data_IF_484159947492
#
_entry.id   IF_484159947492
#
_cell.length_a   1.000
_cell.length_b   1.000
_cell.length_c   1.000
_cell.angle_alpha   90.00
_cell.angle_beta   90.00
_cell.angle_gamma   90.00
#
_symmetry.space_group_name_H-M   'P 1'
#
loop_
_entity.id
_entity.type
_entity.pdbx_description
1 polymer ?
#
# COMPACT_ATOMS: atom_id res chain seq x y z
N UNK A 1 -23.29 -37.29 -15.61
CA UNK A 1 -22.53 -35.75 -15.80
C UNK A 1 -23.22 -34.76 -14.80
N UNK A 2 -21.96 -34.61 -13.97
CA UNK A 2 -21.74 -33.88 -12.63
C UNK A 2 -21.63 -32.46 -13.32
N UNK A 3 -22.16 -31.43 -13.32
CA UNK A 3 -22.22 -30.31 -13.76
C UNK A 3 -21.40 -30.02 -12.33
N UNK A 4 -19.94 -29.73 -12.66
CA UNK A 4 -18.96 -28.83 -11.48
C UNK A 4 -19.94 -27.31 -11.94
N UNK A 5 -20.48 -26.71 -10.66
CA UNK A 5 -20.36 -25.12 -10.63
C UNK A 5 -18.73 -24.78 -10.53
N UNK A 6 -18.67 -24.14 -11.26
CA UNK A 6 -17.75 -23.51 -11.09
C UNK A 6 -18.03 -22.50 -10.46
N UNK A 7 -17.88 -22.02 -8.88
CA UNK A 7 -17.72 -21.44 -8.43
C UNK A 7 -17.31 -20.66 -8.66
N UNK A 8 -17.27 -19.01 -9.80
CA UNK A 8 -16.42 -18.09 -9.92
C UNK A 8 -16.33 -17.85 -8.31
N UNK A 9 -14.72 -17.70 -7.84
CA UNK A 9 -14.60 -17.30 -6.72
C UNK A 9 -13.84 -15.70 -7.65
N UNK A 10 -15.36 -15.01 -7.29
CA UNK A 10 -14.37 -13.47 -7.63
C UNK A 10 -14.06 -13.53 -5.88
N UNK A 11 -12.46 -12.81 -6.64
CA UNK A 11 -11.53 -12.61 -5.10
C UNK A 11 -12.58 -11.35 -4.73
N UNK A 12 -13.62 -11.77 -3.95
CA UNK A 12 -13.55 -11.07 -2.92
C UNK A 12 -12.80 -11.01 -1.28
N UNK A 13 -12.05 -9.75 -1.53
CA UNK A 13 -10.32 -9.95 -1.13
C UNK A 13 -10.61 -9.08 0.07
N UNK A 14 -12.23 -9.24 0.65
CA UNK A 14 -12.94 -8.64 1.72
C UNK A 14 -13.42 -9.55 2.31
N UNK A 15 -13.53 -10.68 1.96
CA UNK A 15 -14.18 -11.68 2.87
C UNK A 15 -13.50 -11.68 3.73
N UNK A 16 -14.23 -11.23 5.11
CA UNK A 16 -13.85 -11.35 7.06
C UNK A 16 -13.85 -12.52 7.54
N UNK A 17 -13.00 -13.34 7.83
CA UNK A 17 -12.71 -14.48 8.54
C UNK A 17 -12.81 -13.90 10.15
N UNK A 18 -13.73 -14.90 10.34
CA UNK A 18 -13.66 -14.75 11.96
C UNK A 18 -12.20 -15.53 12.20
N UNK A 19 -11.14 -14.92 13.29
CA UNK A 19 -10.24 -15.64 13.83
C UNK A 19 -10.47 -15.64 15.44
N UNK A 20 -10.77 -17.11 15.28
CA UNK A 20 -11.53 -17.55 16.99
C UNK A 20 -10.36 -17.68 17.98
N UNK A 21 -9.38 -17.97 17.62
CA UNK A 21 -8.37 -17.73 18.77
C UNK A 21 -7.88 -16.38 19.31
N UNK A 22 -8.30 -15.28 18.56
CA UNK A 22 -7.63 -14.04 18.87
C UNK A 22 -9.26 -13.43 18.99
N UNK A 23 -10.32 -13.77 18.67
CA UNK A 23 -11.71 -12.80 18.73
C UNK A 23 -11.97 -11.77 18.04
N UNK A 24 -11.54 -11.83 17.00
CA UNK A 24 -11.07 -11.10 15.93
C UNK A 24 -11.73 -11.63 14.48
N UNK A 25 -11.92 -10.09 13.87
CA UNK A 25 -12.64 -10.05 12.35
C UNK A 25 -10.91 -9.90 11.55
N UNK A 26 -11.05 -11.40 10.64
CA UNK A 26 -9.70 -11.02 9.66
C UNK A 26 -10.19 -10.23 8.53
N UNK A 27 -9.15 -8.91 8.31
CA UNK A 27 -9.15 -8.08 7.14
C UNK A 27 -8.71 -8.54 6.03
N UNK A 28 -9.37 -9.15 5.07
CA UNK A 28 -9.12 -10.17 4.16
C UNK A 28 -9.15 -11.72 4.44
N UNK A 29 -8.99 -12.52 3.56
CA UNK A 29 -9.26 -13.95 3.60
C UNK A 29 -7.81 -14.12 4.68
N UNK A 30 -6.74 -13.61 4.33
CA UNK A 30 -5.68 -14.21 4.85
C UNK A 30 -4.81 -13.12 6.18
N UNK A 31 -5.97 -12.40 6.67
CA UNK A 31 -6.11 -10.78 7.55
C UNK A 31 -4.91 -10.27 7.53
N UNK A 32 -4.23 -9.80 6.06
CA UNK A 32 -3.19 -9.32 5.40
C UNK A 32 -3.45 -8.43 4.35
N UNK A 33 -5.10 -8.19 3.93
CA UNK A 33 -5.44 -7.15 3.11
C UNK A 33 -4.92 -5.67 3.40
N UNK A 34 -4.67 -4.97 3.94
CA UNK A 34 -3.97 -4.02 4.41
C UNK A 34 -2.27 -3.88 4.07
N UNK A 35 -1.84 -5.05 3.87
CA UNK A 35 -0.41 -4.91 4.06
C UNK A 35 -0.19 -5.08 2.52
N UNK A 36 -0.86 -6.11 1.95
CA UNK A 36 -1.24 -6.62 0.16
C UNK A 36 -1.59 -5.56 -0.18
N UNK A 37 -2.60 -4.35 -0.06
CA UNK A 37 -2.71 -3.46 -0.95
C UNK A 37 -1.57 -2.04 -0.88
N UNK A 38 -1.09 -2.03 0.10
CA UNK A 38 0.33 -1.33 0.33
C UNK A 38 1.44 -1.39 -0.57
N UNK A 39 1.88 -3.10 -0.98
CA UNK A 39 2.79 -3.66 -1.64
C UNK A 39 2.43 -3.47 -3.23
N UNK A 40 1.17 -3.70 -3.43
CA UNK A 40 0.56 -3.77 -4.35
C UNK A 40 0.64 -1.97 -5.19
N UNK A 41 0.52 -0.74 -4.48
CA UNK A 41 0.26 -0.08 -4.38
C UNK A 41 2.32 0.59 -4.80
N UNK A 42 2.73 -0.15 -3.52
CA UNK A 42 4.11 0.56 -3.28
C UNK A 42 4.80 0.11 -4.88
N UNK A 43 4.58 -1.07 -5.58
CA UNK A 43 5.31 -1.46 -6.47
C UNK A 43 4.57 -1.18 -7.80
N UNK A 44 3.78 -0.50 -8.06
CA UNK A 44 3.18 0.15 -9.32
C UNK A 44 3.84 1.85 -9.29
N UNK A 45 4.79 2.22 -10.22
CA UNK A 45 5.18 3.84 -10.19
C UNK A 45 3.56 4.12 -10.32
N UNK A 46 3.18 4.42 -11.47
CA UNK A 46 1.77 4.96 -11.00
C UNK A 46 1.02 5.04 -10.33
N UNK A 47 0.58 4.12 -9.80
CA UNK A 47 -0.41 3.81 -8.37
C UNK A 47 0.22 4.46 -7.60
N UNK A 48 1.88 4.44 -7.35
CA UNK A 48 2.42 5.02 -6.06
C UNK A 48 2.48 7.04 -5.90
N UNK A 49 2.68 7.33 -7.52
CA UNK A 49 2.55 8.55 -7.93
C UNK A 49 1.13 9.27 -7.84
N UNK A 50 -0.16 8.42 -8.04
CA UNK A 50 -1.39 8.73 -8.07
C UNK A 50 -2.23 8.85 -6.64
N UNK A 51 -1.35 8.06 -5.55
CA UNK A 51 -1.75 7.41 -3.88
C UNK A 51 -1.70 8.98 -3.22
N UNK A 52 0.00 9.03 -3.20
CA UNK A 52 0.84 10.06 -3.14
C UNK A 52 0.01 11.77 -2.98
N UNK A 53 -0.11 12.03 -4.28
CA UNK A 53 -1.02 13.09 -4.88
C UNK A 53 -2.27 13.04 -4.27
N UNK A 54 -3.16 12.12 -3.90
CA UNK A 54 -4.51 11.86 -2.78
C UNK A 54 -3.82 12.29 -2.31
N UNK A 55 -2.96 11.45 -1.44
CA UNK A 55 -2.76 12.18 0.51
C UNK A 55 -2.66 13.47 0.38
N UNK A 56 -1.97 13.67 -0.54
CA UNK A 56 -0.81 15.72 -0.42
C UNK A 56 -2.30 16.63 -1.00
N UNK A 57 -3.62 15.83 -1.45
CA UNK A 57 -4.81 16.73 -1.57
C UNK A 57 -5.62 17.09 -0.45
N UNK A 58 -6.08 15.66 0.58
CA UNK A 58 -6.52 15.16 1.65
C UNK A 58 -5.79 16.45 2.77
N UNK A 59 -4.74 15.92 3.08
CA UNK A 59 -3.31 17.04 3.32
C UNK A 59 -3.61 18.31 3.43
N UNK A 60 -3.56 18.63 2.12
CA UNK A 60 -3.73 20.79 1.94
C UNK A 60 -2.43 21.00 2.08
N UNK A 61 -2.90 21.95 2.48
CA UNK A 61 -1.77 23.45 3.19
C UNK A 61 -1.69 22.92 4.75
N UNK A 62 -1.98 21.82 5.40
CA UNK A 62 -2.70 21.78 6.63
C UNK A 62 -3.51 22.65 7.24
N UNK A 63 -3.34 23.02 8.70
CA UNK A 63 -5.18 23.67 9.38
C UNK A 63 -4.86 25.34 8.94
N UNK A 64 -6.35 25.58 8.65
CA UNK A 64 -6.03 27.30 8.94
C UNK A 64 -5.57 27.99 9.83
N UNK A 65 -6.03 27.57 11.24
CA UNK A 65 -5.79 27.86 12.07
C UNK A 65 -3.82 27.31 12.55
N UNK A 66 -3.05 27.88 12.50
CA UNK A 66 -1.61 27.68 12.92
C UNK A 66 -1.46 27.48 14.19
N UNK A 67 -1.83 28.30 15.23
CA UNK A 67 -1.59 27.79 16.75
C UNK A 67 -1.87 26.11 17.01
N UNK A 68 -3.22 26.05 16.25
CA UNK A 68 -4.05 24.36 16.86
C UNK A 68 -2.89 23.85 16.10
N UNK A 69 -2.68 23.75 14.74
CA UNK A 69 -1.44 23.03 14.11
C UNK A 69 -0.47 22.63 14.81
N UNK A 70 0.23 23.26 15.13
CA UNK A 70 1.37 23.18 16.54
C UNK A 70 1.27 22.68 18.02
N UNK A 71 0.14 22.47 18.25
CA UNK A 71 -0.49 22.26 19.85
C UNK A 71 0.21 20.46 19.64
N UNK A 72 1.53 20.37 20.74
CA UNK A 72 2.38 19.07 20.99
C UNK A 72 0.95 17.95 21.95
N UNK A 73 0.83 17.19 20.62
CA UNK A 73 -0.23 16.31 21.29
C UNK A 73 -0.05 14.55 22.70
N UNK A 74 1.28 14.66 22.08
CA UNK A 74 1.86 13.51 22.79
C UNK A 74 3.48 13.79 23.02
N UNK A 75 3.72 12.65 24.08
CA UNK A 75 5.26 12.82 25.09
C UNK A 75 6.26 12.60 23.96
N UNK A 76 6.00 12.07 22.55
CA UNK A 76 6.81 12.20 21.48
C UNK A 76 7.27 13.83 21.32
N UNK A 77 6.58 14.26 21.24
CA UNK A 77 6.50 15.89 21.05
C UNK A 77 6.17 15.98 19.64
N UNK A 78 4.79 14.81 19.02
CA UNK A 78 4.73 15.24 17.57
C UNK A 78 3.42 16.24 17.93
N UNK A 79 3.21 17.16 17.08
CA UNK A 79 2.24 17.93 16.95
C UNK A 79 0.57 17.41 16.31
N UNK A 80 -0.27 18.57 16.27
CA UNK A 80 -1.68 17.83 15.74
C UNK A 80 -0.92 17.77 13.95
N UNK A 81 -0.44 18.39 13.68
CA UNK A 81 -0.12 18.44 11.95
C UNK A 81 0.72 17.59 11.75
N UNK A 82 1.88 17.04 12.79
CA UNK A 82 2.52 15.84 12.44
C UNK A 82 1.54 14.40 12.24
N UNK A 83 0.63 14.32 13.40
CA UNK A 83 -0.73 13.21 13.30
C UNK A 83 -1.62 13.72 12.18
N UNK A 84 -1.80 15.07 11.58
CA UNK A 84 -2.73 14.88 10.49
C UNK A 84 -2.28 14.25 8.92
N UNK A 85 -0.90 14.27 8.85
CA UNK A 85 -0.56 13.93 8.02
C UNK A 85 -0.02 12.77 8.02
N UNK A 86 -0.11 11.68 8.74
CA UNK A 86 -0.07 10.40 8.99
C UNK A 86 -1.81 9.68 8.97
N UNK A 87 -2.79 10.47 9.44
CA UNK A 87 -3.62 10.15 9.43
C UNK A 87 -4.46 10.26 7.20
N UNK A 88 -3.49 11.39 6.60
CA UNK A 88 -3.97 11.54 5.48
C UNK A 88 -3.60 10.36 4.44
N UNK A 89 -2.37 9.94 5.19
CA UNK A 89 -1.72 8.98 4.48
C UNK A 89 -2.85 7.14 4.54
N UNK A 90 -2.98 7.06 5.73
CA UNK A 90 -3.80 6.10 5.97
C UNK A 90 -5.37 6.33 5.32
N UNK A 91 -5.91 7.41 5.24
CA UNK A 91 -7.42 7.85 4.78
C UNK A 91 -7.29 7.62 3.16
N UNK A 92 -5.66 7.88 2.78
CA UNK A 92 -5.84 7.95 1.06
C UNK A 92 -5.45 5.94 0.81
N UNK A 93 -4.83 5.76 1.34
CA UNK A 93 -4.20 3.76 1.18
C UNK A 93 -5.55 3.34 1.61
N UNK A 94 -6.26 3.13 2.60
CA UNK A 94 -7.34 2.41 3.19
C UNK A 94 -8.89 2.92 3.23
N UNK A 95 -8.82 4.39 3.13
CA UNK A 95 -10.21 4.98 3.66
C UNK A 95 -10.50 5.17 5.07
N UNK A 96 -9.76 4.78 5.68
CA UNK A 96 -10.11 4.81 7.35
C UNK A 96 -8.39 4.68 8.12
N UNK A 97 -8.57 5.37 9.46
CA UNK A 97 -7.60 5.80 10.46
C UNK A 97 -8.13 5.20 11.63
N UNK A 98 -6.74 5.06 12.34
CA UNK A 98 -6.86 4.95 13.62
C UNK A 98 -6.05 5.72 15.32
N UNK A 99 -6.75 6.39 15.63
CA UNK A 99 -5.61 6.92 16.91
C UNK A 99 -6.38 6.86 18.21
N UNK A 100 -5.41 6.51 18.77
CA UNK A 100 -5.32 6.32 20.45
C UNK A 100 -5.34 7.66 21.69
N UNK A 101 -5.94 7.59 22.12
CA UNK A 101 -6.17 8.82 23.07
C UNK A 101 -6.17 8.14 25.21
N UNK A 102 -5.14 8.89 25.77
CA UNK A 102 -4.92 8.60 26.86
C UNK A 102 -5.43 9.70 27.78
N UNK A 103 -6.04 9.48 28.90
CA UNK A 103 -7.12 10.15 29.72
C UNK A 103 -6.30 10.81 31.07
N UNK A 104 -6.95 11.47 31.41
CA UNK A 104 -6.42 11.78 33.10
C UNK A 104 -7.30 11.18 34.46
N UNK A 105 -7.58 11.31 35.46
CA UNK A 105 -8.15 10.96 36.48
C UNK A 105 -9.64 11.51 36.30
N UNK A 106 -9.47 12.45 35.67
CA UNK A 106 -10.93 12.73 35.57
C UNK A 106 -11.85 13.06 34.11
N UNK A 107 -10.95 11.69 33.82
CA UNK A 107 -11.91 11.28 31.88
C UNK A 107 -11.43 12.40 31.10
N UNK A 108 -10.57 13.37 31.35
CA UNK A 108 -10.33 13.95 30.14
C UNK A 108 -9.35 13.79 29.43
N UNK A 109 -9.21 14.16 28.31
CA UNK A 109 -7.88 13.68 27.06
C UNK A 109 -6.75 14.17 27.21
N UNK A 110 -5.85 13.55 27.23
CA UNK A 110 -4.06 14.69 27.15
C UNK A 110 -3.57 14.09 26.59
N UNK A 111 -3.83 12.38 25.84
CA UNK A 111 -2.73 12.63 24.42
C UNK A 111 -3.20 12.02 23.63
N UNK A 112 -2.72 12.33 22.37
CA UNK A 112 -3.44 11.54 21.27
C UNK A 112 -2.03 11.01 20.61
N UNK A 113 -2.20 9.69 20.26
CA UNK A 113 -1.17 9.06 19.26
C UNK A 113 -1.55 8.55 18.09
N UNK A 114 -1.07 8.40 16.86
CA UNK A 114 -1.50 7.25 15.83
C UNK A 114 -1.02 5.92 15.69
N UNK A 115 -2.15 5.39 15.63
CA UNK A 115 -2.00 4.06 15.42
C UNK A 115 -1.97 3.56 13.95
N UNK A 116 -1.05 3.09 13.45
CA UNK A 116 -1.31 2.58 12.02
C UNK A 116 -1.88 1.56 11.34
N UNK A 117 -3.09 2.50 10.49
CA UNK A 117 -4.20 1.89 10.45
C UNK A 117 -4.42 0.00 10.46
N UNK A 118 -3.42 -0.04 9.48
CA UNK A 118 -2.67 -1.65 9.30
C UNK A 118 -2.68 -2.69 10.01
N UNK A 119 -2.21 -1.89 11.62
CA UNK A 119 -1.74 -3.09 12.82
C UNK A 119 -3.16 -2.76 13.57
N UNK A 120 -4.31 -2.27 12.93
CA UNK A 120 -5.57 -2.48 13.62
C UNK A 120 -6.29 -3.63 13.37
N UNK A 121 -7.55 -4.58 13.97
CA UNK A 121 -8.29 -5.27 13.57
C UNK A 121 -9.88 -4.80 14.53
N UNK A 122 -10.92 -5.38 14.30
CA UNK A 122 -11.99 -5.22 14.99
C UNK A 122 -12.17 -6.54 15.64
N UNK A 123 -12.36 -6.49 16.78
CA UNK A 123 -12.85 -7.66 17.88
C UNK A 123 -14.82 -8.18 17.31
N UNK A 124 -15.01 -9.44 17.49
CA UNK A 124 -16.41 -9.79 17.10
C UNK A 124 -17.10 -8.83 17.49
N UNK A 125 -18.27 -8.29 16.48
CA UNK A 125 -19.41 -7.58 17.06
C UNK A 125 -20.43 -8.53 17.60
N UNK A 126 -20.78 -8.00 18.79
CA UNK A 126 -22.07 -8.71 19.49
C UNK A 126 -23.34 -8.70 18.49
N UNK A 127 -24.28 -9.31 19.70
CA UNK A 127 -25.60 -9.60 18.85
C UNK A 127 -26.59 -8.32 17.98
N UNK A 128 -25.96 -7.25 18.87
CA UNK A 128 -26.44 -5.72 18.52
C UNK A 128 -25.66 -5.11 17.05
N UNK A 129 -24.87 -5.91 17.01
CA UNK A 129 -23.26 -5.18 15.68
C UNK A 129 -22.45 -4.30 16.20
N UNK A 130 -22.30 -4.08 17.81
CA UNK A 130 -21.19 -3.50 18.32
C UNK A 130 -19.97 -4.17 18.93
N UNK A 131 -18.70 -3.41 18.34
CA UNK A 131 -17.66 -3.88 18.58
C UNK A 131 -16.58 -2.81 19.86
N UNK A 132 -16.68 -4.40 20.73
CA UNK A 132 -16.52 -3.51 22.11
C UNK A 132 -14.68 -3.02 22.21
N UNK A 133 -13.50 -3.77 21.30
CA UNK A 133 -12.31 -3.46 21.31
C UNK A 133 -11.80 -4.02 20.16
N UNK A 134 -10.50 -2.46 20.05
CA UNK A 134 -10.05 -3.05 18.78
C UNK A 134 -8.60 -3.52 19.13
N UNK A 135 -8.52 -4.79 18.37
CA UNK A 135 -6.87 -5.40 18.39
C UNK A 135 -6.18 -4.98 18.06
N UNK A 136 -4.77 -4.67 17.94
CA UNK A 136 -3.81 -4.27 18.19
C UNK A 136 -2.50 -4.93 17.75
N UNK A 137 -1.84 -5.05 16.82
CA UNK A 137 -0.47 -6.05 16.83
C UNK A 137 0.61 -5.42 15.28
N UNK A 138 1.55 -4.95 15.63
CA UNK A 138 2.70 -4.56 14.99
C UNK A 138 2.47 -5.01 13.69
N UNK A 139 2.51 -6.60 13.58
CA UNK A 139 3.12 -7.60 12.77
C UNK A 139 1.98 -8.67 12.73
N UNK A 140 0.89 -8.63 12.18
CA UNK A 140 -0.63 -9.59 12.17
C UNK A 140 -0.13 -10.80 10.99
N UNK A 141 1.15 -11.34 9.98
CA UNK A 141 1.63 -11.77 9.24
C UNK A 141 2.46 -13.07 10.51
N UNK A 142 2.73 -12.95 11.29
CA UNK A 142 3.57 -13.47 12.14
C UNK A 142 5.21 -14.06 11.59
N UNK A 143 5.50 -12.93 10.88
CA UNK A 143 6.91 -13.16 10.09
C UNK A 143 8.55 -12.57 11.12
N UNK A 144 7.75 -11.74 11.54
CA UNK A 144 8.60 -10.95 12.07
C UNK A 144 9.41 -11.80 13.31
N UNK A 145 10.54 -11.79 13.24
CA UNK A 145 11.28 -12.60 14.09
C UNK A 145 12.19 -11.70 15.22
N UNK A 146 11.79 -12.48 15.96
CA UNK A 146 12.88 -12.01 17.59
C UNK A 146 14.13 -13.02 17.43
N UNK A 147 15.43 -12.99 17.44
CA UNK A 147 16.31 -13.76 17.84
C UNK A 147 16.42 -14.83 16.87
N UNK A 148 15.92 -14.57 15.74
CA UNK A 148 15.95 -15.65 14.55
C UNK A 148 14.57 -16.50 14.24
N UNK A 149 13.51 -16.34 15.41
CA UNK A 149 11.82 -17.23 15.77
C UNK A 149 10.80 -16.14 15.29
N UNK A 150 10.11 -16.51 14.43
CA UNK A 150 8.95 -16.27 14.63
C UNK A 150 8.26 -16.27 15.46
N UNK A 151 7.35 -14.66 15.48
CA UNK A 151 6.71 -14.42 16.42
C UNK A 151 5.18 -14.39 15.99
N UNK A 152 4.45 -16.04 16.44
CA UNK A 152 3.40 -15.98 16.22
C UNK A 152 2.67 -15.41 17.20
N UNK A 153 1.35 -14.80 16.03
CA UNK A 153 0.23 -13.67 16.71
C UNK A 153 -0.70 -15.09 17.67
N UNK A 154 -0.76 -14.20 18.95
CA UNK A 154 -1.61 -15.00 20.03
C UNK A 154 -1.92 -14.07 20.94
N UNK A 155 -2.83 -14.38 21.91
CA UNK A 155 -3.62 -13.40 22.93
C UNK A 155 -3.02 -12.41 23.83
N UNK A 156 -1.68 -13.01 23.70
CA UNK A 156 -0.36 -12.61 25.03
C UNK A 156 0.01 -11.56 24.45
N UNK A 157 0.31 -11.15 23.22
CA UNK A 157 1.07 -10.08 22.34
C UNK A 157 0.02 -9.88 21.61
N UNK A 158 -1.02 -9.47 21.36
CA UNK A 158 -2.30 -8.64 21.21
C UNK A 158 -2.42 -7.79 22.10
N UNK A 159 -2.83 -6.73 21.62
CA UNK A 159 -3.42 -5.47 22.58
C UNK A 159 -4.36 -5.47 22.14
N UNK A 160 -5.79 -5.28 23.16
CA UNK A 160 -6.84 -5.53 23.12
C UNK A 160 -7.24 -4.02 24.12
N UNK A 161 -7.58 -2.47 22.98
CA UNK A 161 -8.16 -1.76 23.66
C UNK A 161 -9.91 -1.16 23.34
N UNK A 162 -10.38 -0.20 24.01
CA UNK A 162 -11.59 -0.05 24.27
C UNK A 162 -11.86 0.86 23.22
N UNK A 163 -13.29 0.58 22.29
CA UNK A 163 -13.34 1.89 21.73
C UNK A 163 -13.67 2.94 21.84
N UNK A 164 -13.66 3.98 21.30
CA UNK A 164 -13.81 5.73 21.83
C UNK A 164 -15.02 5.53 22.14
N UNK A 165 -15.54 5.95 23.22
CA UNK A 165 -16.82 6.52 23.56
C UNK A 165 -16.27 8.21 24.07
N UNK A 166 -17.67 8.64 23.63
CA UNK A 166 -17.41 10.65 23.97
C UNK A 166 -17.79 10.54 25.08
N UNK A 167 -18.78 9.69 25.97
CA UNK A 167 -19.14 9.96 26.73
C UNK A 167 -18.41 9.89 28.22
N UNK A 168 -18.42 11.12 28.75
CA UNK A 168 -17.17 10.82 30.02
C UNK A 168 -17.32 9.82 31.44
N UNK A 169 -18.78 9.92 31.60
CA UNK A 169 -19.24 8.78 32.48
C UNK A 169 -18.84 7.19 32.41
N UNK A 170 -18.68 7.11 30.60
CA UNK A 170 -18.44 5.56 30.39
C UNK A 170 -16.61 5.69 30.39
N UNK A 171 -16.10 6.36 29.96
CA UNK A 171 -15.22 6.49 30.14
C UNK A 171 -14.58 6.35 32.16
N UNK A 172 -14.93 7.13 32.98
CA UNK A 172 -15.16 7.38 34.35
C UNK A 172 -14.93 5.52 34.89
N UNK A 173 -16.29 5.07 34.37
CA UNK A 173 -16.83 3.14 34.81
C UNK A 173 -16.06 2.29 34.18
N UNK A 174 -14.98 2.60 33.01
CA UNK A 174 -14.03 1.79 32.42
C UNK A 174 -12.91 2.25 33.22
N UNK A 175 -12.46 3.31 33.71
CA UNK A 175 -11.06 3.26 34.63
C UNK A 175 -11.25 2.92 36.10
N UNK A 176 -12.71 2.64 36.11
CA UNK A 176 -12.70 2.14 38.28
C UNK A 176 -13.01 0.34 37.76
N UNK A 177 -13.35 0.00 36.81
CA UNK A 177 -13.33 -1.39 36.26
C UNK A 177 -12.48 -1.72 36.33
N UNK A 178 -11.06 -1.31 35.60
CA UNK A 178 -9.55 -1.79 35.15
C UNK A 178 -9.26 -1.42 36.13
N UNK A 179 -9.38 -1.07 38.05
CA UNK A 179 -8.87 -0.64 39.00
C UNK A 179 -8.22 0.34 39.12
N UNK A 180 -8.20 1.21 38.32
CA UNK A 180 -7.76 2.86 38.35
C UNK A 180 -6.93 3.24 37.08
N UNK A 181 -6.73 4.72 36.60
CA UNK A 181 -5.92 4.86 35.67
C UNK A 181 -4.45 3.92 35.20
N UNK A 182 -3.73 3.81 36.10
CA UNK A 182 -2.86 3.27 36.27
C UNK A 182 -3.17 2.08 35.41
N UNK A 183 -4.03 1.44 35.17
CA UNK A 183 -3.99 0.12 34.18
C UNK A 183 -4.97 0.33 33.21
N UNK A 184 -5.48 1.43 33.50
CA UNK A 184 -6.40 1.92 32.06
C UNK A 184 -5.45 2.26 30.62
N UNK A 185 -5.80 1.08 29.42
CA UNK A 185 -5.01 1.58 28.55
C UNK A 185 -5.26 2.45 27.14
N UNK A 186 -6.35 3.75 28.16
CA UNK A 186 -7.18 4.54 26.77
C UNK A 186 -8.19 3.98 26.26
N UNK A 187 -8.44 4.62 25.09
CA UNK A 187 -9.64 4.43 24.01
C UNK A 187 -8.91 4.27 22.68
N UNK A 188 -8.95 3.67 21.43
CA UNK A 188 -8.71 3.63 20.41
C UNK A 188 -10.54 4.29 19.12
N UNK A 189 -9.87 5.44 18.34
CA UNK A 189 -10.73 6.21 17.77
C UNK A 189 -10.39 5.71 16.64
N UNK A 190 -11.78 4.50 16.00
CA UNK A 190 -11.66 3.72 15.03
C UNK A 190 -12.77 4.34 14.08
N UNK A 191 -11.65 5.35 12.97
CA UNK A 191 -12.65 5.53 11.83
C UNK A 191 -12.35 5.25 10.55
N UNK A 192 -13.54 4.71 9.42
CA UNK A 192 -13.80 4.05 8.41
C UNK A 192 -15.09 4.94 7.43
N UNK A 193 -14.57 4.64 6.19
CA UNK A 193 -15.77 4.71 5.15
C UNK A 193 -16.02 3.22 5.10
N UNK A 194 -16.12 2.49 5.61
CA UNK A 194 -16.20 1.11 4.76
C UNK A 194 -17.78 0.69 4.15
N UNK A 195 -18.53 1.63 3.85
CA UNK A 195 -20.07 1.52 3.40
C UNK A 195 -20.60 0.33 3.65
N UNK A 196 -21.04 -0.59 3.35
CA UNK A 196 -21.60 -2.02 4.34
C UNK A 196 -20.74 -2.91 4.45
N UNK A 197 -19.35 -2.91 4.10
CA UNK A 197 -18.38 -3.95 4.30
C UNK A 197 -18.39 -3.31 6.02
N UNK A 198 -17.75 -4.83 7.04
CA UNK A 198 -16.80 -4.12 8.25
C UNK A 198 -15.42 -4.27 8.10
N UNK A 199 -14.91 -4.00 7.35
CA UNK A 199 -13.88 -2.74 6.87
C UNK A 199 -13.61 -1.55 5.77
N UNK A 200 -13.15 -0.70 5.81
CA UNK A 200 -13.19 -0.15 4.93
C UNK A 200 -12.13 -0.69 3.56
N UNK A 201 -12.99 -0.43 2.32
CA UNK A 201 -11.95 -0.67 0.83
C UNK A 201 -11.03 0.08 0.54
N UNK A 202 -9.85 0.29 0.44
CA UNK A 202 -8.90 1.14 -0.06
C UNK A 202 -9.21 1.53 -1.68
N UNK A 203 -9.03 2.69 -1.82
CA UNK A 203 -9.31 3.51 -3.36
C UNK A 203 -8.29 2.52 -4.34
N UNK A 204 -7.18 2.07 -4.55
CA UNK A 204 -6.42 1.07 -4.95
C UNK A 204 -7.31 0.12 -5.13
N UNK A 205 -7.91 -0.24 -4.56
CA UNK A 205 -8.44 -2.05 -4.87
C UNK A 205 -8.59 -2.24 -5.97
N UNK A 206 -9.73 -1.10 -6.18
CA UNK A 206 -10.23 -1.16 -7.72
C UNK A 206 -9.25 -1.38 -8.59
N UNK A 207 -8.44 -1.02 -8.63
CA UNK A 207 -7.24 -0.88 -9.78
C UNK A 207 -5.79 -1.90 -9.56
N UNK A 208 -6.22 -2.82 -8.21
CA UNK A 208 -4.79 -3.40 -7.85
C UNK A 208 -4.26 -4.03 -8.87
N UNK A 209 -5.29 -5.14 -10.24
CA UNK A 209 -4.69 -5.75 -10.92
C UNK A 209 -4.24 -4.55 -12.14
N UNK A 210 -4.13 -3.74 -12.33
CA UNK A 210 -3.66 -2.76 -13.47
C UNK A 210 -2.52 -1.97 -12.39
N UNK A 211 -2.49 -2.05 -11.93
CA UNK A 211 -1.14 -1.69 -10.74
C UNK A 211 0.07 -2.60 -10.86
N UNK A 212 -0.86 -4.02 -10.78
CA UNK A 212 0.05 -5.23 -10.59
C UNK A 212 0.63 -5.77 -12.20
N UNK A 213 -0.09 -5.35 -13.08
CA UNK A 213 0.91 -5.27 -14.39
C UNK A 213 1.10 -4.05 -14.89
N UNK A 214 1.29 -3.00 -14.09
CA UNK A 214 2.21 -1.81 -14.25
C UNK A 214 3.51 -2.26 -13.76
N UNK A 215 3.60 -2.67 -12.57
CA UNK A 215 4.88 -3.71 -12.09
C UNK A 215 5.24 -4.46 -13.13
N UNK A 216 4.42 -5.53 -13.81
CA UNK A 216 4.91 -7.16 -14.38
C UNK A 216 5.22 -6.34 -15.75
N UNK A 217 4.85 -4.81 -16.59
CA UNK A 217 5.12 -4.41 -17.53
C UNK A 217 6.49 -4.12 -17.53
N UNK A 218 6.67 -3.24 -16.07
CA UNK A 218 8.04 -2.69 -16.08
C UNK A 218 9.22 -3.84 -15.75
N UNK A 219 8.81 -4.62 -15.42
CA UNK A 219 10.04 -5.87 -14.96
C UNK A 219 10.10 -7.07 -16.19
N UNK A 220 9.19 -6.82 -16.92
CA UNK A 220 9.46 -7.29 -18.65
C UNK A 220 10.57 -6.33 -19.42
N UNK A 221 9.86 -4.94 -19.56
CA UNK A 221 10.92 -4.19 -20.09
C UNK A 221 12.54 -4.02 -19.38
N UNK A 222 12.13 -4.28 -17.75
CA UNK A 222 14.04 -4.34 -17.73
C UNK A 222 14.83 -5.67 -18.09
N UNK A 223 13.77 -6.37 -17.80
CA UNK A 223 13.95 -8.03 -17.87
C UNK A 223 14.81 -7.60 -20.00
N UNK A 224 13.61 -7.35 -20.55
CA UNK A 224 14.29 -7.37 -21.81
C UNK A 224 15.45 -6.56 -22.12
N UNK A 225 15.59 -5.47 -21.76
CA UNK A 225 16.31 -4.48 -22.01
C UNK A 225 17.98 -5.07 -21.07
N UNK A 226 17.83 -5.86 -20.36
CA UNK A 226 19.60 -6.18 -19.79
C UNK A 226 19.51 -7.16 -20.30
N UNK A 227 18.36 -8.14 -20.93
CA UNK A 227 18.83 -9.62 -21.31
C UNK A 227 18.96 -9.92 -22.96
N UNK A 228 18.82 -8.67 -23.77
CA UNK A 228 17.91 -8.55 -25.16
C UNK A 228 16.94 -9.58 -25.12
N UNK A 229 16.40 -8.83 -26.38
CA UNK A 229 14.71 -8.99 -26.71
C UNK A 229 14.87 -10.68 -27.41
N UNK A 230 16.16 -10.94 -28.20
CA UNK A 230 16.07 -12.12 -28.36
C UNK A 230 17.75 -12.82 -28.67
N UNK A 231 17.82 -14.11 -28.30
CA UNK A 231 19.09 -14.55 -28.32
C UNK A 231 20.00 -14.44 -29.44
N UNK A 232 21.30 -13.91 -28.96
CA UNK A 232 21.97 -13.28 -30.25
C UNK A 232 22.80 -14.53 -30.86
N UNK A 233 22.31 -15.44 -30.74
CA UNK A 233 22.81 -16.73 -31.60
C UNK A 233 22.25 -18.22 -30.82
N UNK A 234 22.01 -19.29 -31.95
CA UNK A 234 22.20 -20.53 -31.67
C UNK A 234 23.45 -21.46 -31.56
N UNK A 235 24.25 -21.92 -30.46
CA UNK A 235 25.75 -22.43 -31.13
C UNK A 235 24.79 -24.18 -30.95
N UNK A 236 25.32 -24.51 -32.26
CA UNK A 236 24.93 -26.18 -32.57
C UNK A 236 26.16 -26.60 -32.20
N UNK A 237 26.36 -27.98 -30.80
CA UNK A 237 27.08 -28.89 -30.66
C UNK A 237 27.13 -30.10 -31.10
N UNK A 238 28.18 -30.72 -31.68
CA UNK A 238 27.93 -32.23 -31.57
C UNK A 238 28.12 -32.98 -30.20
N UNK A 239 27.06 -34.03 -30.25
CA UNK A 239 26.85 -34.40 -28.96
C UNK A 239 28.64 -35.41 -28.79
N UNK A 240 29.05 -34.70 -27.40
CA UNK A 240 30.42 -35.50 -27.66
C UNK A 240 30.67 -36.62 -27.16
N UNK A 241 30.90 -37.92 -28.15
CA UNK A 241 30.89 -39.53 -28.23
C UNK A 241 31.89 -39.79 -26.64
N UNK A 242 30.65 -40.38 -26.25
CA UNK A 242 31.73 -41.38 -24.63
C UNK A 242 33.00 -41.41 -25.21
N UNK A 243 34.20 -41.30 -24.92
CA UNK A 243 35.57 -41.95 -25.08
C UNK A 243 35.25 -42.87 -23.91
N UNK A 244 35.47 -44.55 -24.44
CA UNK A 244 35.50 -45.55 -24.09
C UNK A 244 36.81 -45.48 -23.01
N UNK A 245 36.30 -46.06 -21.77
CA UNK A 245 37.27 -46.04 -20.71
C UNK A 245 39.10 -46.37 -20.90
N UNK A 246 39.54 -45.61 -21.26
CA UNK A 246 41.00 -46.13 -21.33
C UNK A 246 41.64 -46.12 -19.61
N UNK A 247 41.85 -46.47 -18.82
CA UNK A 247 42.88 -46.27 -17.55
C UNK A 247 43.42 -45.47 -17.83
N UNK A 248 43.11 -45.06 -16.28
CA UNK A 248 44.48 -44.34 -15.18
C UNK A 248 45.18 -43.11 -15.91
N UNK A 249 45.96 -41.75 -15.95
CA UNK A 249 46.33 -40.92 -15.77
C UNK A 249 45.53 -39.80 -15.18
N UNK A 250 46.54 -39.68 -13.89
CA UNK A 250 45.99 -38.64 -12.91
C UNK A 250 45.95 -37.57 -13.40
N UNK A 251 44.62 -36.26 -13.62
CA UNK A 251 44.73 -35.39 -13.57
C UNK A 251 43.29 -34.61 -13.97
N UNK A 252 42.66 -34.06 -13.18
CA UNK A 252 41.38 -33.33 -12.43
C UNK A 252 41.33 -32.46 -13.56
N UNK A 253 41.01 -33.20 -14.72
CA UNK A 253 40.08 -32.41 -15.67
C UNK A 253 38.56 -32.55 -15.60
N UNK A 254 37.81 -31.70 -14.76
CA UNK A 254 36.23 -31.60 -14.65
C UNK A 254 35.68 -31.11 -16.05
N UNK A 255 35.25 -31.82 -16.86
CA UNK A 255 34.58 -31.69 -17.90
C UNK A 255 33.47 -30.33 -17.68
N UNK A 256 33.94 -29.37 -17.51
CA UNK A 256 33.34 -28.11 -17.68
C UNK A 256 32.57 -28.13 -19.35
N UNK A 257 31.22 -28.92 -19.13
CA UNK A 257 30.51 -28.90 -20.21
C UNK A 257 30.30 -27.23 -21.17
N UNK A 258 30.53 -27.25 -21.81
CA UNK A 258 30.25 -25.79 -22.42
C UNK A 258 29.06 -25.48 -22.29
N UNK A 259 28.23 -25.67 -21.52
CA UNK A 259 26.78 -24.95 -21.33
C UNK A 259 27.11 -24.21 -19.99
N UNK A 260 28.04 -24.65 -19.20
CA UNK A 260 28.98 -24.22 -18.10
C UNK A 260 29.59 -22.94 -18.36
N UNK A 261 30.53 -22.98 -19.43
CA UNK A 261 30.92 -22.00 -20.29
C UNK A 261 29.98 -20.38 -20.58
N UNK A 262 28.59 -21.12 -20.80
CA UNK A 262 27.57 -20.30 -21.81
C UNK A 262 27.24 -19.31 -20.55
N UNK A 263 26.95 -20.14 -19.54
CA UNK A 263 25.92 -19.92 -18.74
C UNK A 263 26.76 -18.62 -17.31
N UNK A 264 28.39 -18.17 -17.67
CA UNK A 264 29.97 -17.93 -16.97
C UNK A 264 29.65 -16.23 -18.10
N UNK A 265 29.25 -16.74 -19.54
CA UNK A 265 28.77 -15.46 -20.14
C UNK A 265 27.74 -15.27 -19.92
N UNK A 266 26.75 -15.31 -19.63
CA UNK A 266 25.31 -14.76 -19.09
C UNK A 266 25.26 -14.30 -17.78
N UNK A 267 25.88 -12.92 -17.86
CA UNK A 267 25.33 -12.63 -16.82
C UNK A 267 25.28 -11.16 -16.92
N UNK A 268 25.08 -9.98 -15.87
CA UNK A 268 25.13 -8.73 -15.72
C UNK A 268 25.34 -7.87 -16.78
N UNK A 269 26.33 -8.16 -17.02
CA UNK A 269 27.91 -7.13 -17.68
C UNK A 269 28.17 -8.16 -19.35
N UNK A 270 27.05 -9.30 -19.23
CA UNK A 270 27.34 -9.75 -21.15
C UNK A 270 25.72 -9.57 -21.71
N UNK A 271 26.39 -8.99 -22.88
CA UNK A 271 24.62 -8.38 -23.19
C UNK A 271 23.73 -9.45 -24.17
N UNK A 272 24.82 -10.92 -24.35
CA UNK A 272 24.25 -11.80 -25.42
C UNK A 272 24.04 -12.82 -24.82
N UNK A 273 22.62 -13.51 -25.16
CA UNK A 273 22.04 -14.55 -25.06
C UNK A 273 22.55 -15.55 -26.24
N UNK A 274 23.00 -16.41 -25.67
CA UNK A 274 23.44 -17.95 -26.70
C UNK A 274 22.24 -19.17 -26.03
N UNK A 275 22.07 -19.71 -26.65
CA UNK A 275 21.63 -21.03 -26.75
C UNK A 275 21.89 -21.92 -27.31
N UNK A 276 22.25 -22.89 -26.39
CA UNK A 276 22.58 -23.96 -26.94
C UNK A 276 21.76 -25.20 -27.25
N UNK A 277 22.40 -26.12 -28.25
CA UNK A 277 21.61 -27.04 -28.51
C UNK A 277 22.23 -28.32 -29.43
N UNK A 278 22.30 -29.27 -28.42
CA UNK A 278 23.00 -30.32 -28.77
C UNK A 278 22.31 -31.52 -29.98
N UNK A 279 23.28 -31.64 -31.01
CA UNK A 279 22.49 -32.43 -31.85
C UNK A 279 23.62 -33.86 -31.85
N UNK A 280 22.84 -35.32 -32.58
CA UNK A 280 23.27 -36.21 -32.91
C UNK A 280 24.07 -36.26 -34.31
N UNK A 281 23.38 -35.94 -35.18
CA UNK A 281 23.99 -35.92 -35.82
C UNK A 281 23.44 -34.21 -36.69
N UNK A 282 23.99 -34.24 -38.46
CA UNK A 282 24.06 -32.76 -39.38
C UNK A 282 22.78 -33.18 -39.51
N UNK A 283 21.93 -34.14 -39.56
CA UNK A 283 20.35 -34.09 -40.02
C UNK A 283 19.54 -33.67 -38.98
N UNK A 284 19.91 -33.94 -37.79
CA UNK A 284 18.80 -33.53 -36.62
C UNK A 284 19.09 -32.18 -36.30
N UNK A 285 19.48 -31.13 -37.25
CA UNK A 285 19.44 -29.60 -36.63
C UNK A 285 18.01 -29.01 -36.94
N UNK A 286 18.03 -28.43 -35.69
CA UNK A 286 16.87 -27.73 -35.40
C UNK A 286 16.77 -26.97 -37.00
N UNK A 287 15.42 -27.10 -37.34
CA UNK A 287 15.13 -25.96 -38.42
C UNK A 287 14.67 -25.00 -37.51
N UNK A 288 14.84 -23.50 -37.82
CA UNK A 288 14.49 -22.41 -37.43
C UNK A 288 13.40 -21.63 -37.89
N UNK A 289 12.27 -22.09 -37.37
CA UNK A 289 10.96 -22.04 -37.29
C UNK A 289 10.93 -20.13 -36.69
N UNK A 290 10.85 -19.17 -37.49
CA UNK A 290 11.23 -17.89 -37.28
C UNK A 290 9.16 -17.61 -36.74
N UNK A 291 9.47 -17.75 -35.09
CA UNK A 291 7.87 -17.18 -34.44
C UNK A 291 7.89 -15.47 -35.47
N UNK A 292 6.61 -15.40 -36.32
CA UNK A 292 6.50 -14.45 -36.78
C UNK A 292 6.03 -13.15 -35.54
N UNK A 293 7.02 -12.32 -35.89
CA UNK A 293 7.41 -11.27 -35.23
C UNK A 293 5.98 -10.50 -35.03
N UNK A 294 5.22 -10.56 -34.10
CA UNK A 294 4.30 -10.38 -33.37
C UNK A 294 4.65 -8.98 -33.12
N UNK A 295 3.24 -7.62 -33.34
CA UNK A 295 4.91 -6.37 -32.98
C UNK A 295 4.54 -5.91 -31.33
N UNK A 296 5.15 -6.94 -30.46
CA UNK A 296 5.42 -7.20 -29.37
C UNK A 296 5.34 -5.41 -28.64
N UNK A 297 5.90 -4.62 -29.14
CA UNK A 297 6.61 -3.14 -28.75
C UNK A 297 5.24 -2.35 -28.75
N UNK A 298 4.32 -2.86 -30.44
CA UNK A 298 3.06 -2.28 -30.09
C UNK A 298 1.98 -2.81 -28.73
N UNK A 299 1.62 -3.58 -28.80
CA UNK A 299 0.81 -3.97 -27.78
C UNK A 299 1.11 -4.15 -26.50
N UNK A 300 2.51 -3.85 -26.27
CA UNK A 300 3.16 -3.46 -25.15
C UNK A 300 2.77 -1.68 -24.80
N UNK A 301 3.27 -1.21 -25.58
CA UNK A 301 2.94 0.37 -25.41
C UNK A 301 1.07 0.30 -25.29
N UNK A 302 0.76 -0.32 -26.31
CA UNK A 302 -0.88 -0.04 -26.47
C UNK A 302 -1.45 -0.08 -24.44
N UNK A 303 -1.03 -1.57 -24.06
CA UNK A 303 -1.32 -1.59 -22.54
C UNK A 303 -0.96 -1.29 -21.75
N UNK A 304 0.37 -0.19 -21.98
CA UNK A 304 1.04 0.45 -21.03
C UNK A 304 0.16 1.73 -20.87
N UNK A 305 -0.72 2.15 -21.89
CA UNK A 305 -1.12 3.51 -21.99
C UNK A 305 -2.32 3.22 -21.50
N UNK A 306 -2.94 2.16 -21.61
CA UNK A 306 -4.33 1.82 -20.75
C UNK A 306 -4.35 1.68 -19.79
N UNK A 307 -3.41 0.89 -19.30
CA UNK A 307 -3.09 0.34 -17.50
C UNK A 307 -2.41 1.71 -16.86
N UNK A 308 -2.40 2.89 -17.34
CA UNK A 308 -1.92 4.32 -16.90
C UNK A 308 -2.98 5.12 -16.59
N UNK A 309 -3.77 4.89 -17.94
CA UNK A 309 -4.81 5.95 -17.99
C UNK A 309 -6.01 5.07 -16.66
N UNK A 310 -6.35 4.11 -16.92
CA UNK A 310 -7.24 3.42 -15.72
C UNK A 310 -6.97 4.02 -14.31
N UNK A 311 -5.37 3.82 -13.87
CA UNK A 311 -5.19 4.35 -12.74
C UNK A 311 -5.84 5.52 -12.46
N UNK A 312 -5.23 6.48 -13.53
CA UNK A 312 -5.33 7.72 -13.17
C UNK A 312 -6.95 8.21 -12.60
N UNK A 313 -8.07 7.19 -13.92
CA UNK A 313 -9.27 7.47 -13.57
C UNK A 313 -9.77 6.83 -12.42
N UNK A 314 -8.94 5.96 -12.13
CA UNK A 314 -9.63 5.62 -10.40
C UNK A 314 -9.16 6.31 -9.37
N UNK A 315 -8.34 7.39 -9.66
CA UNK A 315 -7.80 8.19 -8.45
C UNK A 315 -8.58 9.56 -8.95
N UNK A 316 -9.80 9.70 -9.89
CA UNK A 316 -10.26 11.13 -10.10
C UNK A 316 -8.86 11.66 -10.53
N UNK A 317 -8.15 11.46 -11.67
CA UNK A 317 -7.07 12.30 -11.62
C UNK A 317 -6.08 12.66 -13.08
N UNK A 318 -7.97 12.29 -13.85
CA UNK A 318 -8.13 12.97 -15.46
C UNK A 318 -7.33 13.87 -16.04
N UNK A 319 -7.52 15.18 -15.10
CA UNK A 319 -6.70 16.48 -15.82
C UNK A 319 -5.05 16.06 -15.88
N UNK A 320 -4.59 15.51 -14.49
CA UNK A 320 -3.06 15.26 -14.89
C UNK A 320 -2.42 14.48 -15.99
N UNK A 321 -3.44 13.24 -15.98
CA UNK A 321 -3.39 12.31 -17.21
C UNK A 321 -3.39 12.93 -18.32
N UNK A 322 -3.77 13.99 -18.74
CA UNK A 322 -4.11 14.65 -19.93
C UNK A 322 -3.42 16.07 -19.83
N UNK A 323 -2.68 16.45 -18.91
CA UNK A 323 -1.34 17.22 -19.22
C UNK A 323 -0.51 16.30 -19.38
N UNK A 324 -0.01 15.00 -18.50
CA UNK A 324 1.35 14.02 -18.91
C UNK A 324 1.23 13.89 -20.44
N UNK A 325 0.02 13.24 -21.25
CA UNK A 325 0.30 13.20 -22.05
C UNK A 325 -0.06 14.22 -23.39
N UNK A 326 -0.18 15.44 -23.24
CA UNK A 326 -0.10 16.50 -23.55
C UNK A 326 -1.44 16.63 -24.75
N UNK A 327 -2.47 16.28 -24.00
CA UNK A 327 -3.65 16.66 -24.39
C UNK A 327 -3.97 18.37 -23.87
N UNK A 328 -3.62 18.46 -22.77
CA UNK A 328 -4.25 19.84 -22.34
C UNK A 328 -2.35 20.51 -22.49
N UNK A 329 -2.80 21.74 -22.55
CA UNK A 329 -1.25 22.76 -22.32
C UNK A 329 -1.24 22.96 -20.92
N UNK A 330 0.26 23.34 -20.64
CA UNK A 330 0.65 23.33 -19.15
C UNK A 330 0.45 25.33 -18.80
N UNK A 331 -0.81 25.17 -18.86
CA UNK A 331 -0.78 26.73 -18.44
C UNK A 331 -1.40 26.82 -17.19
N UNK A 332 -0.75 27.96 -16.11
CA UNK A 332 -1.36 28.76 -14.83
C UNK A 332 -2.24 27.97 -14.87
N UNK A 333 -3.66 28.70 -15.44
CA UNK A 333 -4.89 28.27 -14.77
C UNK A 333 -5.33 27.43 -15.57
N UNK A 334 -5.27 26.58 -16.02
CA UNK A 334 -5.29 25.20 -16.14
C UNK A 334 -5.03 24.12 -15.06
N UNK A 335 -3.86 24.50 -14.61
CA UNK A 335 -3.74 24.40 -13.14
C UNK A 335 -4.67 24.06 -12.19
N UNK A 336 -4.77 25.62 -11.82
CA UNK A 336 -5.52 25.99 -10.81
C UNK A 336 -6.84 24.97 -11.23
N UNK A 337 -7.49 25.11 -12.09
CA UNK A 337 -8.68 24.66 -12.44
C UNK A 337 -8.62 22.75 -12.30
N UNK A 338 -7.39 22.62 -12.35
CA UNK A 338 -7.46 21.13 -11.93
C UNK A 338 -7.47 21.19 -10.05
N UNK A 339 -6.59 21.96 -9.93
CA UNK A 339 -6.18 21.92 -8.52
C UNK A 339 -7.90 22.09 -7.68
N UNK A 340 -8.74 22.85 -8.17
CA UNK A 340 -9.91 23.02 -7.37
C UNK A 340 -11.34 21.97 -7.57
N UNK A 341 -10.51 21.73 -8.75
CA UNK A 341 -11.18 20.37 -9.20
C UNK A 341 -11.03 18.89 -7.80
N UNK A 342 -9.85 18.92 -7.84
CA UNK A 342 -9.35 17.70 -7.30
C UNK A 342 -9.68 17.93 -5.16
N UNK A 343 -9.35 19.36 -5.40
CA UNK A 343 -9.76 19.66 -4.04
C UNK A 343 -11.27 19.19 -3.92
N UNK A 344 -12.24 19.02 -4.43
CA UNK A 344 -13.67 19.21 -4.39
C UNK A 344 -13.82 18.15 -4.05
N UNK A 345 -13.32 17.03 -5.17
CA UNK A 345 -12.49 15.29 -4.34
C UNK A 345 -12.48 14.98 -3.39
N UNK A 346 -12.15 15.60 -2.68
CA UNK A 346 -11.13 15.64 -1.84
C UNK A 346 -12.05 15.56 -0.34
N UNK A 347 -12.89 16.73 -0.08
CA UNK A 347 -13.02 17.69 0.43
C UNK A 347 -14.28 16.97 1.47
N UNK A 348 -14.80 15.75 1.10
CA UNK A 348 -15.23 14.67 2.19
C UNK A 348 -14.43 13.98 3.41
N UNK A 349 -12.83 13.63 2.89
CA UNK A 349 -12.20 13.07 3.40
C UNK A 349 -11.71 13.85 4.60
N UNK A 350 -11.53 15.18 4.03
CA UNK A 350 -10.93 16.38 5.02
C UNK A 350 -11.98 16.68 5.94
N UNK A 351 -13.12 16.93 5.82
CA UNK A 351 -14.64 17.56 6.70
C UNK A 351 -14.29 15.71 7.91
N UNK A 352 -14.05 14.59 7.36
CA UNK A 352 -14.11 13.35 8.17
C UNK A 352 -13.11 13.48 9.56
N UNK A 353 -11.58 13.91 9.08
CA UNK A 353 -10.98 14.23 9.56
C UNK A 353 -11.03 14.90 10.86
N UNK A 354 -11.36 16.56 10.12
CA UNK A 354 -11.80 17.73 10.95
C UNK A 354 -12.91 17.42 12.22
N UNK A 355 -13.81 16.61 11.66
CA UNK A 355 -15.20 16.06 12.75
C UNK A 355 -14.35 15.53 13.56
N UNK A 356 -13.46 14.52 13.21
CA UNK A 356 -12.91 13.47 14.65
C UNK A 356 -12.05 14.34 15.25
N UNK A 357 -11.52 15.09 14.60
CA UNK A 357 -10.82 15.87 15.45
C UNK A 357 -11.33 16.90 16.62
N UNK A 358 -12.19 17.37 16.06
CA UNK A 358 -13.15 18.01 16.65
C UNK A 358 -13.30 17.60 18.07
N UNK A 359 -14.10 16.42 17.77
CA UNK A 359 -14.82 15.25 18.85
C UNK A 359 -13.81 14.82 19.92
N UNK A 360 -12.48 14.78 19.82
CA UNK A 360 -11.15 14.73 19.93
C UNK A 360 -10.46 16.07 21.32
N UNK A 361 -10.93 17.04 20.66
CA UNK A 361 -10.54 18.51 21.16
C UNK A 361 -11.53 19.16 22.31
N UNK A 362 -12.73 18.71 22.01
CA UNK A 362 -14.13 19.00 22.95
C UNK A 362 -13.94 18.34 24.30
N UNK A 363 -12.97 16.83 24.38
CA UNK A 363 -12.84 16.47 25.26
C UNK A 363 -11.44 16.57 26.04
N UNK A 364 -10.48 17.46 25.39
CA UNK A 364 -9.36 17.57 25.87
C UNK A 364 -9.24 18.54 26.83
N UNK A 365 -8.11 18.10 27.77
CA UNK A 365 -8.05 18.34 29.32
C UNK A 365 -7.77 20.72 29.44
N UNK A 366 -7.50 20.95 28.36
CA UNK A 366 -7.28 21.81 28.10
C UNK A 366 -7.82 23.05 26.52
N UNK A 367 -8.28 24.20 26.32
CA UNK A 367 -8.62 24.63 25.46
C UNK A 367 -7.95 25.08 24.45
N UNK A 368 -7.10 24.23 23.59
CA UNK A 368 -6.02 24.09 22.61
C UNK A 368 -6.40 25.00 21.63
N UNK A 369 -8.15 25.03 20.94
CA UNK A 369 -8.28 25.91 19.80
C UNK A 369 -9.23 27.10 20.09
N UNK A 370 -9.43 27.81 20.90
CA UNK A 370 -10.19 28.97 21.33
C UNK A 370 -10.75 29.28 19.96
N UNK A 371 -10.23 29.38 18.48
CA UNK A 371 -10.90 29.65 17.20
C UNK A 371 -11.86 28.59 17.34
N UNK A 372 -12.38 26.93 17.25
CA UNK A 372 -12.81 26.56 17.16
C UNK A 372 -13.09 25.97 15.28
N UNK A 373 -12.09 26.09 14.95
CA UNK A 373 -11.37 25.91 13.84
C UNK A 373 -10.66 24.84 13.53
N UNK A 374 -11.37 23.86 12.71
CA UNK A 374 -10.34 22.95 12.43
C UNK A 374 -10.54 22.77 11.20
N UNK A 375 -10.71 23.44 10.10
CA UNK A 375 -10.42 23.48 8.90
C UNK A 375 -8.90 23.47 8.40
N UNK A 376 -9.09 21.97 7.36
CA UNK A 376 -7.91 22.41 6.35
C UNK A 376 -7.65 23.05 5.35
N UNK A 377 -6.71 23.50 5.42
CA UNK A 377 -6.56 25.09 3.95
C UNK A 377 -6.48 24.01 2.93
N UNK A 378 -7.04 24.06 1.69
CA UNK A 378 -7.33 23.53 0.23
C UNK A 378 -5.76 23.16 -0.18
N UNK A 379 -5.34 22.55 -0.92
CA UNK A 379 -3.97 22.85 -1.67
C UNK A 379 -4.20 23.96 -2.86
N UNK A 380 -3.61 24.80 -2.65
CA UNK A 380 -3.20 25.93 -3.75
C UNK A 380 -2.11 25.40 -4.64
N UNK A 381 -2.23 25.58 -6.25
CA UNK A 381 -1.58 26.34 -7.23
C UNK A 381 -0.37 27.53 -6.82
N UNK A 382 0.30 27.26 -6.40
CA UNK A 382 1.47 28.48 -6.43
C UNK A 382 2.47 29.27 -7.89
N UNK A 383 1.23 29.70 -8.52
CA UNK A 383 2.24 30.12 -9.54
C UNK A 383 3.12 31.09 -10.18
N UNK A 384 3.85 31.38 -10.39
CA UNK A 384 5.39 32.36 -10.53
C UNK A 384 4.50 34.13 -10.33
N UNK A 385 3.28 33.88 -9.85
CA UNK A 385 2.42 35.25 -10.16
C UNK A 385 2.84 35.93 -8.34
N UNK A 386 2.96 34.60 -7.66
CA UNK A 386 2.69 35.03 -6.04
C UNK A 386 4.19 35.41 -5.41
N UNK A 387 5.29 35.05 -6.16
CA UNK A 387 6.58 35.51 -5.73
C UNK A 387 7.15 36.87 -5.82
N UNK A 388 5.87 37.98 -7.00
CA UNK A 388 6.45 38.98 -7.17
C UNK A 388 5.68 40.25 -5.61
N UNK A 389 5.32 39.66 -5.19
CA UNK A 389 4.38 40.20 -3.97
C UNK A 389 5.69 40.72 -2.78
N UNK A 390 6.25 39.83 -2.33
CA UNK A 390 7.50 39.55 -1.12
C UNK A 390 8.62 40.46 -1.94
N UNK A 391 8.87 41.37 -2.80
CA UNK A 391 10.47 42.08 -2.53
C UNK A 391 10.02 44.14 -2.29
#
# INVERSE_FOLDING_TARGET
MRVRDLKNKTNCRLDTSYLRQLNIQGYGEDNLYPQTLRNIVAASSTGSECMERFASFIEGNGFNDSIFAEVVVNRKGETIDDIHTLICHDVAMYNGFALHVNYNVLGEIVELQYIPFESCRLEEEDDNGYVAHIAIHPDWSGKKRRKGQPIKVDKSNVDYIDVFNPVKEVVLAQIEACGGIEYYKGQVIWVSIAGKNTYPVGKADSVATEMSTDEGLANVKFRNVRNNFLPSGIVITKKAQSIPDEEEIGGMWENVGFSDMLDRMQGDTNSNKLVEVEVESDEDKPEFMSFPTTNFDKEFSATDASVVERIYSAFGQEPWYCIRIGKVGFSGDILRDAFDYYNSIVSKQQRLIERTLNKVFQSWYTNVNPSGDFSVEPLKYVGNAGLSNNM
#
